data_IF_293159522956
#
_entry.id   IF_293159522956
#
_cell.length_a   1.000
_cell.length_b   1.000
_cell.length_c   1.000
_cell.angle_alpha   90.00
_cell.angle_beta   90.00
_cell.angle_gamma   90.00
#
_symmetry.space_group_name_H-M   'P 1'
#
loop_
_entity.id
_entity.type
_entity.pdbx_description
1 polymer ?
#
# COMPACT_ATOMS: atom_id res chain seq x y z
N UNK A 1 5.89 2.11 15.96
CA UNK A 1 7.49 2.23 15.17
C UNK A 1 8.19 2.64 16.56
N UNK A 2 8.03 4.17 17.14
CA UNK A 2 8.83 4.31 18.63
C UNK A 2 8.55 2.64 19.39
N UNK A 3 8.23 2.00 19.75
CA UNK A 3 8.47 1.04 20.63
C UNK A 3 8.93 -0.37 19.95
N UNK A 4 9.56 -0.44 18.48
CA UNK A 4 10.21 -1.37 17.82
C UNK A 4 11.85 -1.15 18.50
N UNK A 5 12.47 -2.69 19.07
CA UNK A 5 13.96 -2.46 19.57
C UNK A 5 14.23 -3.15 20.12
N UNK A 6 15.66 -3.17 20.87
CA UNK A 6 15.85 -3.47 22.08
C UNK A 6 15.82 -2.95 23.14
N UNK A 7 15.14 -3.23 24.37
CA UNK A 7 15.20 -2.96 25.70
C UNK A 7 15.94 -4.08 26.68
N UNK A 8 16.44 -3.12 27.01
CA UNK A 8 17.35 -3.54 28.31
C UNK A 8 16.26 -3.33 29.90
N UNK A 9 16.43 -4.37 30.59
CA UNK A 9 15.70 -4.26 31.71
C UNK A 9 16.99 -4.33 33.34
N UNK A 10 17.69 -3.51 34.15
CA UNK A 10 18.47 -3.48 34.67
C UNK A 10 17.34 -3.32 36.25
N UNK A 11 18.03 -4.21 37.02
CA UNK A 11 17.96 -4.54 38.08
C UNK A 11 18.92 -3.94 39.04
N UNK A 12 18.89 -3.55 40.15
CA UNK A 12 19.95 -2.90 40.87
C UNK A 12 19.59 -2.46 42.31
N UNK A 13 20.90 -3.55 43.40
CA UNK A 13 20.97 -3.01 45.03
C UNK A 13 22.10 -3.11 45.22
N UNK A 14 22.29 -2.44 46.74
CA UNK A 14 24.06 -2.19 47.48
C UNK A 14 24.96 -3.11 46.68
N UNK A 15 24.14 -4.37 46.30
CA UNK A 15 25.21 -5.65 46.42
C UNK A 15 25.53 -6.22 44.95
N UNK A 16 25.01 -5.32 44.00
CA UNK A 16 25.24 -5.49 42.58
C UNK A 16 24.01 -5.12 41.29
N UNK A 17 23.97 -5.55 40.05
CA UNK A 17 23.09 -5.03 39.21
C UNK A 17 23.05 -6.55 38.38
N UNK A 18 22.04 -6.44 37.67
CA UNK A 18 21.90 -7.33 37.14
C UNK A 18 20.99 -6.75 35.43
N UNK A 19 21.40 -7.53 34.54
CA UNK A 19 21.07 -6.55 33.17
C UNK A 19 20.39 -8.18 32.43
N UNK A 20 19.06 -7.70 31.47
CA UNK A 20 18.36 -8.78 30.37
C UNK A 20 18.17 -8.36 29.38
N UNK A 21 18.42 -8.25 27.82
CA UNK A 21 17.75 -7.57 26.88
C UNK A 21 16.78 -8.42 26.21
N UNK A 22 15.79 -8.09 25.84
CA UNK A 22 15.06 -8.33 25.04
C UNK A 22 14.58 -7.73 23.47
N UNK A 23 14.13 -8.46 22.65
CA UNK A 23 14.06 -7.48 21.30
C UNK A 23 12.32 -7.40 21.13
N UNK A 24 11.70 -6.16 21.38
CA UNK A 24 9.83 -5.95 20.79
C UNK A 24 10.02 -5.60 19.20
N UNK A 25 9.05 -6.37 18.61
CA UNK A 25 8.80 -6.27 17.05
C UNK A 25 7.52 -5.97 17.55
N UNK A 26 6.90 -5.36 16.44
CA UNK A 26 5.66 -4.26 16.75
C UNK A 26 5.21 -4.54 15.17
N UNK A 27 3.89 -5.63 14.95
CA UNK A 27 3.26 -6.09 13.71
C UNK A 27 1.89 -4.61 14.31
N UNK A 28 1.23 -4.43 12.69
CA UNK A 28 -0.01 -3.99 12.67
C UNK A 28 -0.45 -3.96 11.42
N UNK A 29 -1.54 -3.53 11.02
CA UNK A 29 -2.38 -3.80 9.58
C UNK A 29 -2.13 -2.83 8.65
N UNK A 30 -2.77 -2.87 7.72
CA UNK A 30 -2.19 -1.92 6.67
C UNK A 30 -3.00 -0.71 6.82
N UNK A 31 -2.14 0.59 6.53
CA UNK A 31 -2.73 1.91 6.70
C UNK A 31 -2.39 2.57 5.09
N UNK A 32 -3.26 2.92 4.62
CA UNK A 32 -2.97 3.66 3.50
C UNK A 32 -2.44 5.13 3.51
N UNK A 33 -1.67 5.50 3.34
CA UNK A 33 -0.62 6.92 3.21
C UNK A 33 -1.17 7.86 1.88
N UNK A 34 -1.53 7.35 1.12
CA UNK A 34 -1.60 8.31 0.23
C UNK A 34 -2.28 7.45 -1.27
N UNK A 35 -3.57 7.71 -1.94
CA UNK A 35 -3.87 7.25 -3.03
C UNK A 35 -4.16 8.70 -4.21
N UNK A 36 -3.68 8.46 -5.52
CA UNK A 36 -3.85 9.86 -6.02
C UNK A 36 -4.04 9.41 -7.60
N UNK A 37 -4.92 9.59 -8.47
CA UNK A 37 -4.46 9.91 -9.89
C UNK A 37 -4.54 10.79 -10.65
N UNK A 38 -3.82 10.53 -12.20
CA UNK A 38 -3.84 12.20 -13.21
C UNK A 38 -3.79 11.09 -13.76
N UNK A 39 -4.45 12.12 -14.93
CA UNK A 39 -4.83 12.24 -16.75
C UNK A 39 -3.24 12.42 -17.22
N UNK A 40 -2.82 11.71 -18.15
CA UNK A 40 -1.91 11.49 -19.13
C UNK A 40 -1.47 11.62 -20.17
N UNK A 41 -1.29 11.87 -21.00
CA UNK A 41 -1.51 11.66 -22.77
C UNK A 41 -1.52 10.12 -23.17
N UNK A 42 -0.79 9.05 -22.51
CA UNK A 42 -1.19 7.99 -22.66
C UNK A 42 -2.00 7.01 -22.16
N UNK A 43 -2.73 7.91 -21.07
CA UNK A 43 -4.08 7.25 -20.15
C UNK A 43 -4.26 7.72 -18.64
N UNK A 44 -5.17 6.95 -17.87
CA UNK A 44 -5.43 7.60 -16.49
C UNK A 44 -3.81 6.76 -15.97
N UNK A 45 -2.84 7.89 -14.66
CA UNK A 45 -1.73 7.32 -13.99
C UNK A 45 -2.34 7.27 -12.37
N UNK A 46 -2.27 5.81 -11.95
CA UNK A 46 -2.61 5.84 -10.44
C UNK A 46 -1.30 5.51 -9.27
N UNK A 47 -1.51 5.96 -8.36
CA UNK A 47 -0.39 5.72 -7.57
C UNK A 47 -0.94 5.37 -6.31
N UNK A 48 -0.69 4.75 -5.48
CA UNK A 48 -1.41 4.16 -4.03
C UNK A 48 0.06 3.18 -2.70
N UNK A 49 0.42 4.18 -2.11
CA UNK A 49 1.14 3.76 -0.87
C UNK A 49 0.15 3.44 0.47
N UNK A 50 1.00 2.36 1.12
CA UNK A 50 0.52 1.65 2.25
C UNK A 50 1.67 1.14 2.85
N UNK A 51 1.46 0.91 4.73
CA UNK A 51 2.40 0.58 5.14
C UNK A 51 1.72 -0.46 6.41
N UNK A 52 2.56 -1.59 6.72
CA UNK A 52 2.12 -2.06 7.59
C UNK A 52 2.87 -3.37 7.70
N UNK A 53 3.27 -3.83 9.19
CA UNK A 53 4.00 -4.89 9.69
C UNK A 53 3.70 -6.57 10.02
N UNK A 54 3.36 -6.95 8.89
CA UNK A 54 4.49 -7.50 7.63
C UNK A 54 3.84 -6.42 6.56
N UNK A 55 4.66 -5.88 5.58
CA UNK A 55 4.79 -5.49 4.54
C UNK A 55 3.27 -6.19 4.03
N UNK A 56 2.30 -4.80 3.62
CA UNK A 56 0.90 -5.15 2.73
C UNK A 56 1.64 -5.70 1.26
N UNK A 57 0.37 -6.67 0.69
CA UNK A 57 0.00 -6.63 -0.71
C UNK A 57 -1.15 -5.41 -1.19
N UNK A 58 -0.52 -4.75 -2.42
CA UNK A 58 -1.16 -4.04 -2.76
C UNK A 58 -2.12 -4.43 -4.33
N UNK A 59 -3.17 -4.36 -4.21
CA UNK A 59 -4.01 -4.70 -5.30
C UNK A 59 -4.70 -3.62 -6.67
N UNK A 60 -5.22 -3.73 -7.56
CA UNK A 60 -5.73 -2.64 -7.62
C UNK A 60 -7.25 -3.41 -8.38
N UNK A 61 -8.01 -2.47 -8.54
CA UNK A 61 -10.03 -3.16 -8.39
C UNK A 61 -10.54 -1.95 -9.54
N UNK A 62 -11.18 -2.34 -10.71
CA UNK A 62 -11.90 -1.67 -11.34
C UNK A 62 -12.96 -1.86 -11.33
N UNK A 63 -14.06 -1.59 -10.61
CA UNK A 63 -15.33 -2.06 -10.04
C UNK A 63 -14.89 -3.52 -9.39
N UNK A 64 -15.74 -4.60 -9.86
CA UNK A 64 -15.38 -5.69 -9.53
C UNK A 64 -14.41 -6.32 -9.83
N UNK A 65 -13.90 -6.37 -10.94
CA UNK A 65 -12.93 -6.82 -11.78
C UNK A 65 -11.17 -6.67 -11.31
N UNK A 66 -10.53 -7.67 -10.65
CA UNK A 66 -9.30 -7.34 -10.71
C UNK A 66 -8.28 -7.13 -10.90
N UNK A 67 -7.08 -6.38 -11.24
CA UNK A 67 -6.52 -6.02 -12.08
C UNK A 67 -5.66 -7.02 -11.82
N UNK A 68 -4.73 -7.82 -11.92
CA UNK A 68 -3.98 -8.73 -11.55
C UNK A 68 -2.79 -8.91 -12.97
N UNK A 69 -1.54 -8.50 -12.36
CA UNK A 69 -0.19 -8.99 -13.65
C UNK A 69 -0.26 -8.14 -14.83
N UNK A 70 0.63 -7.84 -15.84
CA UNK A 70 0.78 -7.13 -16.86
C UNK A 70 0.07 -8.32 -17.78
N UNK A 71 -1.50 -7.94 -17.91
CA UNK A 71 -2.34 -8.74 -18.66
C UNK A 71 -2.09 -8.08 -20.07
N UNK A 72 -1.13 -8.97 -20.65
CA UNK A 72 -0.71 -8.98 -22.31
C UNK A 72 -1.48 -8.31 -23.57
N UNK A 73 -2.58 -7.73 -22.58
CA UNK A 73 -3.59 -6.91 -23.97
C UNK A 73 -3.83 -5.28 -23.70
N UNK A 74 -2.60 -4.85 -23.51
CA UNK A 74 -2.46 -3.64 -23.89
C UNK A 74 -2.78 -2.66 -23.04
N UNK A 75 -3.63 -2.48 -22.37
CA UNK A 75 -4.64 -1.84 -21.28
C UNK A 75 -4.70 -1.26 -19.95
N UNK A 76 -3.77 -2.20 -19.44
CA UNK A 76 -3.20 -1.39 -18.10
C UNK A 76 -1.79 -1.88 -17.94
N UNK A 77 -1.22 -1.78 -16.84
CA UNK A 77 0.00 -2.00 -16.40
C UNK A 77 -0.29 -1.89 -15.09
N UNK A 78 0.28 -2.36 -14.36
CA UNK A 78 0.43 -2.44 -12.80
C UNK A 78 1.84 -2.78 -12.29
N UNK A 79 2.63 -1.67 -11.81
CA UNK A 79 3.72 -2.12 -10.83
C UNK A 79 3.75 -1.50 -9.69
N UNK A 80 4.08 -2.79 -8.79
CA UNK A 80 4.44 -2.89 -7.65
C UNK A 80 5.56 -3.32 -6.80
N UNK A 81 5.83 -2.48 -5.75
CA UNK A 81 7.07 -2.54 -4.73
C UNK A 81 6.65 -2.71 -3.57
N UNK A 82 7.85 -3.71 -2.67
CA UNK A 82 7.91 -3.24 -1.10
C UNK A 82 9.06 -3.52 -0.37
N UNK A 83 8.92 -2.78 0.58
CA UNK A 83 10.40 -2.35 0.83
C UNK A 83 10.33 -2.32 2.13
N UNK A 84 11.08 -3.11 2.96
CA UNK A 84 10.80 -3.12 4.53
C UNK A 84 8.82 -3.42 4.88
N UNK A 85 8.39 -1.85 6.00
CA UNK A 85 7.02 -1.99 6.33
C UNK A 85 5.77 -1.56 5.05
N UNK A 86 6.64 -0.43 4.16
CA UNK A 86 6.26 0.05 3.36
C UNK A 86 5.72 -0.58 1.91
N UNK A 87 5.13 -0.63 1.13
CA UNK A 87 4.76 -1.34 -0.20
C UNK A 87 4.24 -0.18 -0.97
N UNK A 88 4.18 -0.09 -2.51
CA UNK A 88 3.89 0.62 -3.16
C UNK A 88 3.43 0.21 -4.54
N UNK A 89 2.29 1.01 -4.86
CA UNK A 89 2.08 0.50 -6.25
C UNK A 89 1.56 1.69 -7.79
N UNK A 90 1.72 1.37 -8.09
CA UNK A 90 1.29 2.30 -9.27
C UNK A 90 0.51 1.64 -10.68
N UNK A 91 -0.57 1.94 -11.01
CA UNK A 91 -1.42 1.77 -12.23
C UNK A 91 -1.01 2.46 -13.49
N UNK A 92 -1.09 2.68 -14.40
CA UNK A 92 -1.13 2.91 -15.72
C UNK A 92 -2.73 2.24 -16.66
N UNK A 93 -3.36 3.04 -16.89
CA UNK A 93 -4.64 2.56 -17.67
C UNK A 93 -4.92 2.99 -18.73
N UNK A 94 -4.69 2.46 -20.52
CA UNK A 94 -4.46 3.45 -21.47
C UNK A 94 -6.26 3.09 -21.76
N UNK A 95 -6.57 4.58 -22.55
CA UNK A 95 -8.54 4.55 -22.58
C UNK A 95 -8.96 3.97 -23.44
N UNK A 96 -10.08 3.56 -22.71
CA UNK A 96 -11.18 2.61 -22.31
C UNK A 96 -12.44 2.55 -21.81
N UNK A 97 -12.50 3.24 -21.03
CA UNK A 97 -13.49 3.08 -19.43
C UNK A 97 -14.55 3.71 -19.72
N UNK A 98 -15.93 2.97 -19.45
CA UNK A 98 -16.98 2.83 -19.47
C UNK A 98 -16.86 4.41 -18.27
N UNK A 99 -17.74 5.54 -18.56
CA UNK A 99 -17.74 6.41 -17.83
C UNK A 99 -18.55 5.77 -16.27
N UNK A 100 -18.34 6.33 -15.41
CA UNK A 100 -18.59 5.83 -13.89
C UNK A 100 -17.99 4.15 -13.16
N UNK A 101 -16.83 4.27 -13.64
CA UNK A 101 -16.19 3.06 -13.06
C UNK A 101 -15.04 3.66 -11.71
N UNK A 102 -15.46 2.80 -10.68
CA UNK A 102 -15.06 2.98 -9.06
C UNK A 102 -13.53 2.10 -9.45
N UNK A 103 -12.34 3.03 -9.15
CA UNK A 103 -11.09 2.62 -9.13
C UNK A 103 -10.67 2.11 -7.75
N UNK A 104 -10.46 1.59 -7.18
CA UNK A 104 -10.09 1.35 -5.93
C UNK A 104 -8.76 0.48 -5.99
N UNK A 105 -7.47 0.98 -4.66
CA UNK A 105 -6.50 0.18 -4.69
C UNK A 105 -6.78 -0.48 -3.20
N UNK A 106 -6.14 -1.69 -3.22
CA UNK A 106 -6.51 -2.50 -1.62
C UNK A 106 -5.03 -3.12 -1.32
N UNK A 107 -5.18 -2.37 -0.31
CA UNK A 107 -4.02 -3.12 0.84
C UNK A 107 -4.37 -4.36 1.86
N UNK A 108 -3.54 -5.65 1.89
CA UNK A 108 -3.65 -6.62 3.42
C UNK A 108 -2.42 -7.30 3.45
N UNK A 109 -2.64 -7.48 4.56
CA UNK A 109 -1.89 -8.07 5.16
C UNK A 109 -2.46 -9.54 5.88
N UNK A 110 -1.63 -10.07 6.74
CA UNK A 110 -2.02 -10.94 7.79
C UNK A 110 -2.75 -10.67 8.77
N UNK A 111 -2.88 -9.40 9.21
CA UNK A 111 -3.65 -8.71 10.35
C UNK A 111 -4.78 -7.58 9.84
N UNK A 112 -4.72 -7.67 8.40
CA UNK A 112 -6.20 -7.23 8.31
C UNK A 112 -5.77 -6.44 6.60
N UNK A 113 -7.32 -5.78 6.31
CA UNK A 113 -7.03 -5.06 4.65
C UNK A 113 -7.74 -3.70 4.79
N UNK A 114 -7.36 -2.80 4.24
CA UNK A 114 -7.74 -1.42 3.77
C UNK A 114 -7.59 -1.28 3.09
N UNK A 115 -8.97 -0.30 1.96
CA UNK A 115 -8.96 0.09 0.85
C UNK A 115 -9.29 1.31 0.75
N UNK A 116 -8.99 2.30 -0.39
CA UNK A 116 -9.63 3.41 -1.28
C UNK A 116 -9.85 3.47 -2.32
N UNK A 117 -10.78 4.10 -2.53
CA UNK A 117 -11.08 4.39 -4.15
C UNK A 117 -11.27 5.38 -4.69
N UNK A 118 -11.05 5.93 -6.16
CA UNK A 118 -11.49 6.61 -6.66
C UNK A 118 -12.36 6.90 -7.58
N UNK A 119 -13.38 7.66 -7.52
CA UNK A 119 -14.19 7.92 -8.84
C UNK A 119 -13.99 8.26 -10.22
N UNK A 120 -13.90 7.76 -11.14
CA UNK A 120 -13.41 8.12 -12.68
C UNK A 120 -14.75 8.93 -13.34
N UNK A 121 -14.39 10.44 -12.96
CA UNK A 121 -15.57 10.95 -13.84
C UNK A 121 -15.06 11.28 -15.36
N UNK A 122 -15.77 11.20 -16.28
CA UNK A 122 -15.90 11.24 -17.56
C UNK A 122 -15.57 12.49 -18.00
N UNK A 123 -14.49 13.10 -18.55
CA UNK A 123 -14.34 13.96 -19.39
C UNK A 123 -12.95 15.05 -18.79
N UNK A 124 -12.25 14.59 -17.90
CA UNK A 124 -11.03 15.61 -17.79
C UNK A 124 -9.64 14.84 -18.60
N UNK A 125 -9.83 14.97 -19.96
CA UNK A 125 -8.40 14.55 -20.75
C UNK A 125 -8.14 16.29 -20.78
N UNK A 126 -6.75 16.36 -21.12
CA UNK A 126 -6.05 17.56 -21.24
C UNK A 126 -6.54 18.29 -22.07
N UNK A 127 -6.79 19.67 -22.42
CA UNK A 127 -7.51 20.54 -23.07
C UNK A 127 -6.92 20.74 -24.58
#
# INVERSE_FOLDING_TARGET
MEHEGEFICEASNPLGSLQVSLHLSVRYPPRLLGHSCSWEDEGLRCSCSSRAQPAPSLRWRLGEALLEGNHGNDSYTVTSSSAGPWANSSLSLRTGLSAGLRLSCEAENVHGAQRASVLLLPGQGPA
#
